data_IF_069028929861
#
_entry.id   IF_069028929861
#
_cell.length_a   1.000
_cell.length_b   1.000
_cell.length_c   1.000
_cell.angle_alpha   90.00
_cell.angle_beta   90.00
_cell.angle_gamma   90.00
#
_symmetry.space_group_name_H-M   'P 1'
#
loop_
_entity.id
_entity.type
_entity.pdbx_description
1 polymer ?
#
# COMPACT_ATOMS: atom_id res chain seq x y z
N UNK A 1 20.36 14.80 -8.09
CA UNK A 1 20.02 13.17 -8.74
C UNK A 1 18.42 13.24 -8.58
N UNK A 2 18.53 12.94 -10.10
CA UNK A 2 16.94 12.34 -10.66
C UNK A 2 16.46 11.59 -9.68
N UNK A 3 15.23 11.67 -9.33
CA UNK A 3 14.78 9.90 -8.27
C UNK A 3 14.39 9.07 -9.32
N UNK A 4 14.63 7.51 -8.99
CA UNK A 4 14.55 6.57 -9.83
C UNK A 4 13.35 6.32 -9.88
N UNK A 5 12.80 6.08 -11.24
CA UNK A 5 11.37 5.39 -11.79
C UNK A 5 11.07 4.19 -12.10
N UNK A 6 10.33 3.25 -11.83
CA UNK A 6 10.11 2.53 -11.99
C UNK A 6 8.62 1.74 -12.93
N UNK A 7 8.85 2.79 -13.97
CA UNK A 7 7.85 2.93 -15.07
C UNK A 7 7.05 1.81 -15.25
N UNK A 8 7.67 0.61 -15.71
CA UNK A 8 6.86 -0.90 -15.67
C UNK A 8 6.83 -1.63 -14.57
N UNK A 9 6.81 -1.09 -13.43
CA UNK A 9 6.90 -2.20 -11.98
C UNK A 9 5.22 -2.24 -11.87
N UNK A 10 4.83 -3.24 -11.76
CA UNK A 10 2.83 -3.71 -11.81
C UNK A 10 3.10 -4.96 -10.46
N UNK A 11 3.67 -4.84 -10.01
CA UNK A 11 4.02 -5.55 -8.66
C UNK A 11 5.02 -5.08 -7.35
N UNK A 12 4.76 -5.01 -6.45
CA UNK A 12 5.64 -4.42 -5.22
C UNK A 12 5.58 -5.60 -4.22
N UNK A 13 6.65 -6.71 -3.74
CA UNK A 13 6.86 -7.15 -2.61
C UNK A 13 7.58 -6.52 -1.81
N UNK A 14 7.40 -5.74 -0.52
CA UNK A 14 7.92 -5.67 0.62
C UNK A 14 8.17 -6.72 1.58
N UNK A 15 9.18 -7.26 2.40
CA UNK A 15 8.74 -8.53 2.98
C UNK A 15 10.02 -8.43 3.93
N UNK A 16 9.64 -8.94 4.86
CA UNK A 16 10.11 -8.86 6.57
C UNK A 16 11.22 -7.20 7.11
N UNK A 17 10.63 -5.85 6.03
CA UNK A 17 11.67 -4.90 6.35
C UNK A 17 11.30 -4.10 7.72
N UNK A 18 12.50 -3.49 8.29
CA UNK A 18 12.71 -3.42 9.36
C UNK A 18 12.39 -1.56 9.01
N UNK A 19 11.91 -1.05 8.42
CA UNK A 19 11.22 0.05 7.98
C UNK A 19 9.99 1.09 8.95
N UNK A 20 10.42 2.12 9.50
CA UNK A 20 9.23 2.87 10.58
C UNK A 20 8.54 3.57 9.25
N UNK A 21 8.49 4.22 8.21
CA UNK A 21 8.37 4.72 7.09
C UNK A 21 8.22 4.43 5.96
N UNK A 22 7.73 5.20 4.71
CA UNK A 22 7.90 4.44 3.51
C UNK A 22 7.16 6.08 2.72
N UNK A 23 7.69 5.93 1.79
CA UNK A 23 7.30 7.02 0.98
C UNK A 23 7.00 6.73 -0.58
N UNK A 24 5.89 6.82 -1.36
CA UNK A 24 5.62 6.44 -2.18
C UNK A 24 5.05 7.75 -3.67
N UNK A 25 5.08 7.64 -4.36
CA UNK A 25 4.93 9.00 -5.44
C UNK A 25 4.38 8.36 -6.70
N UNK A 26 3.57 8.36 -7.52
CA UNK A 26 2.62 8.30 -8.54
C UNK A 26 3.80 7.93 -9.42
N UNK A 27 4.46 9.40 -9.53
CA UNK A 27 5.43 9.33 -10.71
C UNK A 27 6.50 8.01 -10.49
N UNK A 28 7.21 7.61 -9.24
CA UNK A 28 7.98 6.82 -9.39
C UNK A 28 7.65 5.12 -9.76
N UNK A 29 6.02 5.17 -9.61
CA UNK A 29 5.93 4.09 -9.99
C UNK A 29 4.66 4.00 -10.57
N UNK A 30 4.14 4.59 -11.81
CA UNK A 30 3.09 4.57 -12.12
C UNK A 30 2.05 3.66 -13.12
N UNK A 31 2.57 2.71 -13.12
CA UNK A 31 2.13 1.12 -13.41
C UNK A 31 1.50 0.24 -12.31
N UNK A 32 1.89 0.67 -11.11
CA UNK A 32 2.08 -0.27 -9.71
C UNK A 32 0.45 -0.60 -9.61
N UNK A 33 0.40 -1.97 -9.87
CA UNK A 33 -1.38 -2.84 -9.80
C UNK A 33 -1.33 -3.69 -8.53
N UNK A 34 -0.02 -3.87 -7.85
CA UNK A 34 -0.77 -4.58 -6.72
C UNK A 34 0.90 -4.67 -5.60
N UNK A 35 0.58 -4.39 -4.27
CA UNK A 35 1.37 -3.99 -3.37
C UNK A 35 1.15 -4.99 -2.26
N UNK A 36 2.13 -5.37 -2.01
CA UNK A 36 2.37 -6.47 -0.96
C UNK A 36 3.15 -6.46 -0.16
N UNK A 37 2.56 -5.87 1.42
CA UNK A 37 3.74 -6.02 2.82
C UNK A 37 3.28 -7.45 3.60
N UNK A 38 4.79 -7.91 3.92
CA UNK A 38 4.63 -9.18 4.26
C UNK A 38 5.39 -8.92 5.62
N UNK A 39 4.98 -8.88 6.97
CA UNK A 39 5.63 -8.62 8.15
C UNK A 39 6.51 -7.78 8.49
N UNK A 40 6.21 -7.11 7.71
CA UNK A 40 6.44 -5.57 8.11
C UNK A 40 6.28 -4.33 9.39
N UNK A 41 6.44 -5.16 10.56
CA UNK A 41 6.06 -4.84 11.51
C UNK A 41 6.07 -3.83 12.51
N UNK A 42 7.48 -2.85 11.82
CA UNK A 42 7.63 -1.24 12.37
C UNK A 42 6.81 -0.64 11.35
N UNK A 43 6.04 -0.31 10.30
CA UNK A 43 5.79 0.26 9.07
C UNK A 43 4.71 0.87 10.13
N UNK A 44 4.73 2.49 10.60
CA UNK A 44 3.55 3.16 11.11
C UNK A 44 2.58 3.16 9.82
N UNK A 45 2.64 3.45 9.01
CA UNK A 45 1.27 3.21 7.90
C UNK A 45 2.07 3.33 6.38
N UNK A 46 1.06 3.42 5.36
CA UNK A 46 0.94 2.73 4.31
C UNK A 46 0.98 4.59 3.71
N UNK A 47 1.90 5.12 3.05
CA UNK A 47 1.89 6.52 2.71
C UNK A 47 0.77 6.43 1.30
N UNK A 48 -0.49 7.71 2.01
CA UNK A 48 -1.37 8.06 1.38
C UNK A 48 -1.31 8.72 -0.08
N UNK A 49 -0.44 8.69 -0.44
CA UNK A 49 -0.22 8.92 -1.79
C UNK A 49 -0.59 8.03 -2.73
N UNK A 50 -0.78 6.39 -2.40
CA UNK A 50 -0.85 5.39 -3.15
C UNK A 50 -2.57 5.67 -3.41
N UNK A 51 -3.35 6.48 -2.53
CA UNK A 51 -4.33 6.45 -2.70
C UNK A 51 -4.73 7.60 -3.87
N UNK A 52 -3.69 8.35 -4.61
CA UNK A 52 -3.71 9.45 -6.06
C UNK A 52 -3.21 7.79 -6.78
N UNK A 53 -2.83 6.33 -6.87
CA UNK A 53 -2.70 5.72 -7.53
C UNK A 53 -3.70 4.73 -8.36
N UNK A 54 -4.66 5.56 -9.34
CA UNK A 54 -5.78 4.87 -9.90
C UNK A 54 -5.30 3.05 -10.82
N UNK A 55 -3.99 3.35 -10.97
CA UNK A 55 -3.37 2.04 -11.31
C UNK A 55 -4.08 0.77 -10.58
N UNK A 56 -3.53 1.00 -8.98
CA UNK A 56 -3.30 -0.05 -8.09
C UNK A 56 -4.64 -0.36 -7.84
N UNK A 57 -4.67 -1.82 -8.30
CA UNK A 57 -6.26 -2.82 -7.76
C UNK A 57 -5.96 -3.39 -6.53
N UNK A 58 -4.98 -3.90 -5.82
CA UNK A 58 -4.43 -4.66 -4.44
C UNK A 58 -3.78 -3.89 -3.32
N UNK A 59 -4.08 -4.45 -2.75
CA UNK A 59 -2.82 -4.04 -1.43
C UNK A 59 -3.17 -5.49 -0.64
N UNK A 60 -2.33 -6.12 -0.20
CA UNK A 60 -2.50 -6.98 0.72
C UNK A 60 -1.12 -6.84 1.99
N UNK A 61 -1.52 -6.52 3.11
CA UNK A 61 -0.78 -7.04 4.30
C UNK A 61 -0.94 -8.18 4.85
N UNK A 62 -0.13 -8.69 5.16
CA UNK A 62 0.43 -10.32 5.83
C UNK A 62 1.17 -10.19 6.72
N UNK A 63 0.79 -10.39 7.68
CA UNK A 63 1.67 -10.28 9.18
C UNK A 63 1.94 -9.03 9.97
N UNK A 64 1.36 -8.23 9.47
CA UNK A 64 1.49 -6.60 9.45
C UNK A 64 1.38 -5.90 10.90
N UNK A 65 2.00 -4.86 11.52
CA UNK A 65 0.54 -4.13 12.24
C UNK A 65 -0.17 -3.70 12.00
N UNK A 66 -1.20 -3.51 12.72
CA UNK A 66 -2.79 -2.82 13.03
C UNK A 66 -2.91 -1.43 12.13
N UNK A 67 -1.73 -0.10 12.48
CA UNK A 67 -1.38 0.62 12.17
C UNK A 67 -1.70 1.23 11.06
N UNK A 68 -0.43 -0.02 10.25
CA UNK A 68 -0.20 0.13 8.61
C UNK A 68 -1.73 -0.44 8.20
N UNK A 69 -2.73 -1.30 9.00
CA UNK A 69 -3.61 -1.69 8.12
C UNK A 69 -4.75 -0.68 8.03
N UNK A 70 -5.24 0.18 9.52
CA UNK A 70 -5.85 1.09 9.14
C UNK A 70 -5.30 2.09 7.92
N UNK A 71 -4.18 2.37 7.80
CA UNK A 71 -3.71 3.45 6.51
C UNK A 71 -4.20 2.58 5.39
N UNK A 72 -4.13 1.61 5.14
CA UNK A 72 -4.48 0.65 4.00
C UNK A 72 -5.94 0.48 3.79
N UNK A 73 -6.89 0.22 4.74
CA UNK A 73 -8.08 0.79 4.47
C UNK A 73 -8.50 2.27 4.37
N UNK A 74 -8.22 2.94 5.19
CA UNK A 74 -8.47 4.44 4.78
C UNK A 74 -8.24 5.05 3.47
N UNK A 75 -7.37 4.68 2.56
CA UNK A 75 -7.18 4.50 1.41
C UNK A 75 -7.82 3.93 0.44
N UNK A 76 -8.60 2.56 0.72
CA UNK A 76 -9.50 2.14 0.21
C UNK A 76 -11.04 2.94 -0.02
N UNK A 77 -11.38 3.26 1.22
CA UNK A 77 -12.28 4.31 1.69
C UNK A 77 -12.35 5.34 0.70
N UNK A 78 -11.49 6.11 1.11
CA UNK A 78 -11.18 7.49 0.40
C UNK A 78 -11.19 7.28 -1.35
N UNK A 79 -10.58 6.17 -2.01
CA UNK A 79 -10.85 6.06 -3.68
C UNK A 79 -12.09 5.64 -3.51
N UNK A 80 -12.77 4.82 -2.99
CA UNK A 80 -14.60 4.00 -3.11
C UNK A 80 -15.13 5.88 -3.15
N UNK A 81 -15.23 6.73 -2.22
CA UNK A 81 -15.31 7.90 -2.30
C UNK A 81 -15.41 8.88 -2.85
N UNK A 82 -14.27 8.55 -3.90
CA UNK A 82 -14.09 8.80 -5.38
C UNK A 82 -14.46 8.56 -6.65
N UNK A 83 -15.32 7.37 -6.26
CA UNK A 83 -15.84 6.42 -7.64
C UNK A 83 -15.14 5.18 -8.09
N UNK A 84 -13.97 5.13 -7.48
CA UNK A 84 -12.74 3.63 -7.65
C UNK A 84 -13.43 2.73 -6.88
N UNK A 85 -13.93 1.79 -7.02
CA UNK A 85 -14.06 0.77 -6.73
C UNK A 85 -13.71 -0.62 -6.86
N UNK A 86 -12.46 -0.36 -7.62
CA UNK A 86 -11.75 -1.22 -7.72
C UNK A 86 -10.14 -1.70 -6.94
N UNK A 87 -10.17 -0.90 -6.32
CA UNK A 87 -9.11 -1.22 -5.55
C UNK A 87 -9.70 -2.21 -3.84
N UNK A 88 -8.79 -3.24 -3.89
CA UNK A 88 -9.38 -4.25 -2.39
C UNK A 88 -8.15 -4.08 -1.91
N UNK A 89 -8.68 -4.43 -0.22
CA UNK A 89 -7.61 -4.26 0.71
C UNK A 89 -7.55 -5.87 1.20
N UNK A 90 -6.37 -6.23 1.54
CA UNK A 90 -6.33 -7.71 2.46
C UNK A 90 -5.51 -7.41 3.31
N UNK A 91 -6.10 -7.46 4.62
CA UNK A 91 -5.50 -7.98 5.83
C UNK A 91 -5.59 -8.97 6.48
N UNK A 92 -4.13 -9.98 6.84
CA UNK A 92 -4.01 -11.22 7.73
C UNK A 92 -3.21 -10.88 8.65
N UNK A 93 -3.24 -11.98 10.01
CA UNK A 93 -4.71 -12.32 10.16
C UNK A 93 -6.13 -11.03 9.97
N UNK A 94 -7.02 -12.03 10.17
CA UNK A 94 -8.48 -10.91 9.94
C UNK A 94 -8.76 -10.37 11.15
N UNK A 95 -8.49 -11.30 12.33
CA UNK A 95 -7.90 -10.66 13.93
C UNK A 95 -7.40 -9.86 13.91
N UNK A 96 -6.92 -9.11 13.95
CA UNK A 96 -5.95 -7.44 13.98
C UNK A 96 -7.44 -6.55 14.19
N UNK A 97 -7.31 -6.31 15.81
CA UNK A 97 -7.99 -5.12 16.33
C UNK A 97 -7.87 -3.97 15.38
N UNK A 98 -8.91 -3.90 14.37
CA UNK A 98 -8.80 -2.38 14.31
C UNK A 98 -9.56 -1.18 14.46
#
# INVERSE_FOLDING_TARGET
MGDVEFPNLKFLKLQSLNIKTWSASPENLPALKKLVLERCKQLKEIPDSLGEFYSLEKIELLWCNSSAAKSANQIQDDQKDEGNELLKVYVYPPDLEL
#
